data_IF_881497406107
#
_entry.id   IF_881497406107
#
_cell.length_a   1.000
_cell.length_b   1.000
_cell.length_c   1.000
_cell.angle_alpha   90.00
_cell.angle_beta   90.00
_cell.angle_gamma   90.00
#
_symmetry.space_group_name_H-M   'P 1'
#
loop_
_entity.id
_entity.type
_entity.pdbx_description
1 polymer ?
#
# COMPACT_ATOMS: atom_id res chain seq x y z
N UNK A 1 -22.90 14.14 -28.91
CA UNK A 1 -23.36 12.81 -28.72
C UNK A 1 -23.24 12.43 -27.30
N UNK A 2 -24.26 12.43 -26.25
CA UNK A 2 -24.48 12.43 -25.23
C UNK A 2 -24.43 10.36 -25.11
N UNK A 3 -22.80 10.11 -24.12
CA UNK A 3 -22.85 9.02 -24.10
C UNK A 3 -23.97 8.52 -22.91
N UNK A 4 -24.61 7.36 -23.17
CA UNK A 4 -25.87 6.62 -22.60
C UNK A 4 -24.75 6.59 -21.25
N UNK A 5 -25.51 6.57 -19.95
CA UNK A 5 -24.72 6.30 -18.73
C UNK A 5 -24.65 4.70 -18.39
N UNK A 6 -23.54 4.37 -18.48
CA UNK A 6 -22.97 2.43 -18.20
C UNK A 6 -23.85 2.36 -17.98
N UNK A 7 -24.23 0.80 -17.81
CA UNK A 7 -25.26 0.14 -17.37
C UNK A 7 -24.37 -0.58 -15.80
N UNK A 8 -24.77 -1.10 -14.62
CA UNK A 8 -24.04 -1.57 -13.61
C UNK A 8 -23.29 -3.11 -14.01
N UNK A 9 -23.85 -3.51 -15.00
CA UNK A 9 -22.97 -4.85 -15.68
C UNK A 9 -22.08 -4.12 -16.55
N UNK A 10 -21.59 -3.04 -17.24
CA UNK A 10 -20.86 -2.49 -18.09
C UNK A 10 -20.29 -1.82 -17.37
N UNK A 11 -20.35 -1.30 -15.93
CA UNK A 11 -19.14 -0.58 -14.87
C UNK A 11 -18.60 -1.95 -14.22
N UNK A 12 -19.50 -3.14 -13.74
CA UNK A 12 -18.55 -4.24 -13.31
C UNK A 12 -17.74 -4.85 -14.33
N UNK A 13 -18.25 -5.22 -15.26
CA UNK A 13 -17.24 -5.15 -16.34
C UNK A 13 -15.70 -4.20 -16.27
N UNK A 14 -15.87 -3.24 -16.35
CA UNK A 14 -14.69 -2.52 -16.37
C UNK A 14 -13.90 -2.13 -15.15
N UNK A 15 -14.49 -2.27 -13.48
CA UNK A 15 -14.25 -2.45 -12.51
C UNK A 15 -13.17 -3.57 -12.59
N UNK A 16 -13.99 -5.27 -12.81
CA UNK A 16 -12.94 -6.53 -13.31
C UNK A 16 -11.93 -6.44 -14.34
N UNK A 17 -12.09 -5.07 -15.11
CA UNK A 17 -10.74 -5.09 -15.87
C UNK A 17 -9.68 -4.82 -15.43
N UNK A 18 -9.84 -3.27 -14.52
CA UNK A 18 -9.18 -2.61 -14.02
C UNK A 18 -8.47 -3.79 -12.95
N UNK A 19 -9.16 -4.14 -11.83
CA UNK A 19 -8.40 -4.86 -11.21
C UNK A 19 -7.27 -5.87 -11.69
N UNK A 20 -7.48 -6.39 -12.55
CA UNK A 20 -7.49 -7.37 -13.29
C UNK A 20 -5.69 -6.51 -13.91
N UNK A 21 -5.58 -5.66 -14.37
CA UNK A 21 -4.60 -4.47 -14.63
C UNK A 21 -3.71 -4.36 -14.06
N UNK A 22 -4.04 -3.87 -12.55
CA UNK A 22 -2.75 -4.03 -11.70
C UNK A 22 -2.32 -4.42 -11.29
N UNK A 23 -0.86 -4.70 -11.14
CA UNK A 23 0.17 -5.73 -10.58
C UNK A 23 0.30 -5.69 -9.48
N UNK A 24 -0.71 -5.08 -8.60
CA UNK A 24 -0.38 -5.08 -7.05
C UNK A 24 -1.72 -5.64 -6.65
N UNK A 25 -2.65 -6.27 -7.33
CA UNK A 25 -3.63 -6.65 -6.81
C UNK A 25 -3.92 -8.51 -7.20
N UNK A 26 -4.07 -9.23 -6.36
CA UNK A 26 -4.24 -10.58 -6.89
C UNK A 26 -5.86 -10.59 -6.49
N UNK A 27 -6.33 -10.67 -8.30
CA UNK A 27 -7.63 -11.02 -8.41
C UNK A 27 -8.40 -12.21 -8.12
N UNK A 28 -7.27 -12.93 -7.68
CA UNK A 28 -8.24 -14.61 -7.36
C UNK A 28 -9.19 -14.91 -6.36
N UNK A 29 -8.96 -13.76 -5.18
CA UNK A 29 -9.95 -13.79 -4.66
C UNK A 29 -10.95 -12.55 -3.86
N UNK A 30 -10.69 -11.87 -4.89
CA UNK A 30 -11.44 -10.21 -5.13
C UNK A 30 -12.23 -10.77 -5.98
N UNK A 31 -13.40 -10.73 -5.33
CA UNK A 31 -15.02 -10.07 -6.09
C UNK A 31 -15.62 -8.98 -6.06
N UNK A 32 -16.01 -8.29 -7.32
CA UNK A 32 -16.38 -7.17 -7.61
C UNK A 32 -17.96 -7.21 -7.78
N UNK A 33 -19.28 -6.59 -7.47
CA UNK A 33 -20.24 -6.50 -8.05
C UNK A 33 -20.95 -5.06 -8.14
N UNK A 34 -21.32 -4.66 -8.84
CA UNK A 34 -21.80 -3.25 -8.95
C UNK A 34 -23.40 -3.05 -9.02
N UNK A 35 -24.38 -2.38 -8.28
CA UNK A 35 -25.23 -2.52 -8.14
C UNK A 35 -26.04 -0.86 -8.12
N UNK A 36 -26.89 0.48 -9.13
CA UNK A 36 -27.34 1.35 -9.02
C UNK A 36 -26.10 2.23 -8.75
N UNK A 37 -24.83 2.09 -9.85
CA UNK A 37 -23.46 2.69 -9.51
C UNK A 37 -22.45 2.41 -8.80
N UNK A 38 -22.75 2.29 -7.50
CA UNK A 38 -22.27 1.35 -6.30
C UNK A 38 -21.27 0.24 -6.71
N UNK A 39 -19.83 0.15 -6.14
CA UNK A 39 -19.49 -0.68 -6.28
C UNK A 39 -19.39 -1.53 -5.05
N UNK A 40 -19.58 -3.05 -4.93
CA UNK A 40 -19.29 -3.98 -3.81
C UNK A 40 -18.40 -4.71 -4.28
N UNK A 41 -17.44 -4.52 -2.88
CA UNK A 41 -15.71 -5.75 -2.71
C UNK A 41 -16.31 -6.62 -1.87
N UNK A 42 -16.16 -7.93 -2.31
CA UNK A 42 -16.04 -8.84 -1.14
C UNK A 42 -15.07 -10.01 -1.18
N UNK A 43 -14.26 -10.38 0.09
CA UNK A 43 -13.39 -11.57 -0.81
C UNK A 43 -12.32 -11.01 0.48
N UNK A 44 -10.67 -12.19 -0.36
CA UNK A 44 -9.93 -11.68 0.67
C UNK A 44 -8.79 -11.20 -0.09
N UNK A 45 -7.75 -10.15 0.73
CA UNK A 45 -6.62 -9.64 0.35
C UNK A 45 -5.41 -10.06 1.10
N UNK A 46 -4.27 -9.91 0.93
CA UNK A 46 -3.38 -10.31 1.78
C UNK A 46 -2.56 -9.01 2.46
N UNK A 47 -2.60 -7.96 2.32
CA UNK A 47 -2.22 -7.19 2.95
C UNK A 47 -3.28 -5.48 2.78
N UNK A 48 -2.98 -4.61 4.06
CA UNK A 48 -3.71 -3.31 3.99
C UNK A 48 -3.34 -2.63 2.51
N UNK A 49 -2.27 -2.57 2.06
CA UNK A 49 -1.68 -1.93 0.88
C UNK A 49 -2.79 -2.24 -0.41
N UNK A 50 -2.96 -3.81 -0.58
CA UNK A 50 -3.50 -4.35 -1.38
C UNK A 50 -4.84 -3.98 -1.62
N UNK A 51 -5.32 -4.28 -0.24
CA UNK A 51 -6.97 -3.18 0.29
C UNK A 51 -7.06 -2.11 -0.40
N UNK A 52 -6.33 -1.10 -0.07
CA UNK A 52 -6.39 0.45 -0.70
C UNK A 52 -6.38 0.19 -2.59
N UNK A 53 -5.39 -0.34 -2.90
CA UNK A 53 -5.14 -0.39 -4.49
C UNK A 53 -6.32 -1.29 -5.25
N UNK A 54 -7.32 -1.98 -4.20
CA UNK A 54 -8.42 -2.18 -5.14
C UNK A 54 -9.56 -1.34 -4.92
N UNK A 55 -9.04 -0.64 -3.98
CA UNK A 55 -10.37 0.68 -3.80
C UNK A 55 -10.15 1.75 -4.18
N UNK A 56 -9.10 2.41 -4.56
CA UNK A 56 -8.19 3.32 -5.71
C UNK A 56 -8.63 2.35 -6.89
N UNK A 57 -8.23 1.88 -7.26
CA UNK A 57 -8.65 0.74 -8.73
C UNK A 57 -10.18 1.35 -9.14
N UNK A 58 -10.80 0.89 -7.96
CA UNK A 58 -12.72 0.87 -8.20
C UNK A 58 -12.68 2.34 -8.31
N UNK A 59 -12.69 3.51 -7.55
CA UNK A 59 -13.08 4.79 -7.39
C UNK A 59 -12.49 5.87 -8.67
N UNK A 60 -11.68 4.81 -9.13
CA UNK A 60 -11.17 5.00 -10.67
C UNK A 60 -11.92 4.67 -11.76
N UNK A 61 -12.86 3.46 -11.39
CA UNK A 61 -13.00 2.97 -12.65
C UNK A 61 -14.25 3.71 -13.15
N UNK A 62 -14.32 4.46 -14.40
CA UNK A 62 -15.60 4.84 -14.71
C UNK A 62 -17.07 4.45 -14.75
N UNK A 63 -17.77 4.95 -13.93
CA UNK A 63 -19.25 5.05 -13.71
C UNK A 63 -19.52 4.54 -12.41
N UNK A 64 -18.36 4.28 -11.37
CA UNK A 64 -18.08 3.70 -9.74
C UNK A 64 -19.08 4.62 -9.32
N UNK A 65 -19.77 5.50 -7.94
CA UNK A 65 -20.16 6.62 -7.79
C UNK A 65 -19.76 6.61 -5.93
N UNK A 66 -19.39 5.06 -5.65
CA UNK A 66 -19.26 4.99 -4.49
C UNK A 66 -18.57 3.49 -4.49
N UNK A 67 -17.98 3.24 -3.13
CA UNK A 67 -17.14 1.80 -2.78
C UNK A 67 -17.84 1.39 -1.55
N UNK A 68 -18.29 0.16 -1.47
CA UNK A 68 -18.66 -0.66 -0.40
C UNK A 68 -17.60 -1.65 -0.26
N UNK A 69 -16.63 -1.52 0.90
CA UNK A 69 -15.39 -2.40 1.17
C UNK A 69 -15.32 -3.79 2.45
N UNK A 70 -16.17 -4.50 1.82
CA UNK A 70 -15.96 -5.49 2.84
C UNK A 70 -14.54 -7.03 2.05
N UNK A 71 -13.72 -6.09 1.73
CA UNK A 71 -12.68 -6.90 1.74
C UNK A 71 -11.83 -7.77 3.18
N UNK A 72 -11.69 -8.52 3.28
CA UNK A 72 -11.40 -9.63 4.99
C UNK A 72 -9.58 -9.11 4.39
N UNK A 73 -8.67 -8.82 5.38
CA UNK A 73 -7.27 -9.86 5.10
C UNK A 73 -7.03 -11.32 5.74
N UNK A 74 -6.90 -11.98 4.53
CA UNK A 74 -6.34 -13.29 4.42
C UNK A 74 -5.68 -14.23 5.24
N UNK A 75 -4.60 -13.32 5.44
CA UNK A 75 -3.50 -13.76 7.01
C UNK A 75 -3.25 -12.37 7.91
N UNK A 76 -4.69 -12.04 7.71
CA UNK A 76 -4.27 -11.13 9.50
C UNK A 76 -4.23 -11.99 10.14
N UNK A 77 -2.71 -12.39 10.68
CA UNK A 77 -2.47 -12.63 12.27
C UNK A 77 -2.30 -11.25 12.73
N UNK A 78 -3.06 -11.29 13.89
CA UNK A 78 -2.51 -10.23 14.70
C UNK A 78 -1.12 -10.23 15.13
N UNK A 79 -0.33 -9.90 14.57
CA UNK A 79 1.02 -9.56 15.08
C UNK A 79 0.88 -8.35 15.95
N UNK A 80 1.43 -9.15 17.25
CA UNK A 80 2.08 -8.23 18.20
C UNK A 80 2.78 -7.33 17.57
N UNK A 81 2.78 -5.89 18.16
CA UNK A 81 4.21 -5.10 17.99
C UNK A 81 4.91 -5.45 17.62
N UNK A 82 5.42 -5.88 18.41
CA UNK A 82 6.41 -6.63 18.58
C UNK A 82 6.92 -7.38 17.42
N UNK A 83 5.96 -8.50 16.98
CA UNK A 83 6.27 -9.14 15.63
C UNK A 83 6.02 -8.09 14.20
N UNK A 84 5.50 -7.49 14.60
CA UNK A 84 5.15 -6.56 12.90
C UNK A 84 6.97 -5.68 13.24
N UNK A 85 6.81 -5.33 14.01
CA UNK A 85 8.91 -4.64 14.19
C UNK A 85 9.86 -5.25 13.33
N UNK A 86 9.49 -6.69 14.31
CA UNK A 86 10.82 -7.95 14.17
C UNK A 86 10.51 -7.91 12.46
N UNK A 87 9.78 -8.17 11.71
CA UNK A 87 8.86 -8.36 10.22
C UNK A 87 9.74 -7.12 9.70
N UNK A 88 9.45 -5.99 9.80
CA UNK A 88 9.86 -4.46 9.17
C UNK A 88 10.98 -5.09 9.27
N UNK A 89 11.84 -5.06 10.37
CA UNK A 89 13.47 -4.74 10.89
C UNK A 89 14.47 -6.08 9.84
N UNK A 90 13.62 -7.14 9.77
CA UNK A 90 13.89 -8.33 8.71
C UNK A 90 13.98 -7.76 7.52
N UNK A 91 12.30 -7.42 7.04
CA UNK A 91 12.73 -6.84 5.23
C UNK A 91 13.95 -5.76 5.32
N UNK A 92 13.90 -4.83 5.79
CA UNK A 92 15.03 -3.51 5.47
C UNK A 92 16.02 -4.37 5.42
N UNK A 93 16.30 -5.30 6.78
CA UNK A 93 17.80 -6.00 6.98
C UNK A 93 18.37 -7.05 5.21
N UNK A 94 17.18 -6.99 5.04
CA UNK A 94 17.09 -7.85 3.27
C UNK A 94 17.51 -6.87 2.64
N UNK A 95 17.08 -5.60 2.27
CA UNK A 95 17.49 -4.84 1.35
C UNK A 95 18.68 -4.07 1.12
N UNK A 96 19.47 -4.20 0.10
CA UNK A 96 20.80 -3.73 0.03
C UNK A 96 20.99 -2.00 -0.23
N UNK A 97 19.95 -1.67 -0.45
CA UNK A 97 19.71 -0.09 -0.70
C UNK A 97 19.49 0.61 1.00
N UNK A 98 19.33 -0.28 2.13
CA UNK A 98 18.78 0.56 3.24
C UNK A 98 19.81 0.05 4.15
N UNK A 99 20.55 1.17 4.82
CA UNK A 99 21.46 0.41 6.36
C UNK A 99 20.30 0.57 7.49
N UNK A 100 20.14 -0.36 8.05
CA UNK A 100 19.24 -0.79 9.09
C UNK A 100 19.87 -0.30 10.22
N UNK A 101 21.15 -0.09 10.31
CA UNK A 101 21.81 0.27 11.43
C UNK A 101 21.26 1.88 11.59
N UNK A 102 21.27 2.56 11.30
CA UNK A 102 20.68 4.26 10.91
C UNK A 102 19.27 3.98 11.18
N UNK A 103 18.61 3.20 11.13
CA UNK A 103 16.92 3.35 11.39
C UNK A 103 16.30 2.55 12.37
N UNK A 104 15.63 2.94 13.40
CA UNK A 104 14.89 2.77 14.45
C UNK A 104 13.68 2.40 13.76
N UNK A 105 12.77 1.30 14.17
CA UNK A 105 11.74 1.11 13.55
C UNK A 105 10.95 0.99 15.15
N UNK A 106 9.86 1.71 14.86
CA UNK A 106 8.78 1.13 15.67
C UNK A 106 7.29 0.71 15.45
N UNK A 107 6.69 -0.40 16.11
CA UNK A 107 5.15 -1.11 15.09
C UNK A 107 3.91 -0.25 16.29
N UNK A 108 2.89 -0.12 15.44
CA UNK A 108 2.00 -0.26 16.68
C UNK A 108 0.54 -0.58 16.73
N UNK A 109 -0.36 -1.36 16.27
CA UNK A 109 -2.03 -1.89 16.22
C UNK A 109 -1.21 -1.18 14.11
N UNK A 110 -0.53 -2.47 13.57
CA UNK A 110 -0.77 -1.78 12.08
C UNK A 110 0.31 -1.08 11.65
N UNK A 111 0.40 -0.30 12.28
CA UNK A 111 1.47 1.42 11.82
C UNK A 111 2.50 1.00 12.28
N UNK A 112 3.43 1.41 11.07
CA UNK A 112 4.82 1.84 11.47
C UNK A 112 5.28 2.99 11.64
N UNK A 113 6.42 2.91 12.23
CA UNK A 113 7.08 4.50 12.32
C UNK A 113 8.87 3.96 12.13
N UNK A 114 9.32 4.56 11.26
CA UNK A 114 10.72 4.83 10.76
C UNK A 114 11.12 5.96 11.23
N UNK A 115 12.04 6.10 12.05
CA UNK A 115 13.07 7.21 12.71
C UNK A 115 14.71 6.75 12.54
N UNK A 116 15.50 8.01 12.11
CA UNK A 116 16.87 8.12 12.12
C UNK A 116 17.12 8.68 10.86
N UNK A 117 18.40 8.47 10.35
CA UNK A 117 19.20 9.17 9.77
C UNK A 117 19.53 8.42 8.31
N UNK A 118 19.69 8.35 6.94
CA UNK A 118 20.01 8.33 5.77
C UNK A 118 20.91 8.67 4.88
N UNK A 119 21.88 8.21 4.06
CA UNK A 119 22.65 8.60 3.46
C UNK A 119 22.40 9.62 2.48
N UNK A 120 20.65 9.29 1.88
CA UNK A 120 20.23 9.60 0.67
C UNK A 120 18.72 9.75 0.61
N UNK A 121 18.05 10.29 -0.33
CA UNK A 121 16.58 10.87 -0.27
C UNK A 121 16.56 8.93 -1.14
N UNK A 122 17.13 8.18 -2.11
CA UNK A 122 16.87 7.02 -2.66
C UNK A 122 17.44 5.72 -1.26
N UNK A 123 17.64 6.55 -0.80
CA UNK A 123 17.66 4.97 0.61
C UNK A 123 16.28 5.25 1.43
N UNK A 124 15.65 6.49 1.93
CA UNK A 124 14.74 7.10 2.42
C UNK A 124 13.61 6.49 1.46
N UNK A 125 13.94 6.55 0.38
CA UNK A 125 12.47 6.20 -0.45
C UNK A 125 12.19 4.74 -0.19
N UNK A 126 13.57 3.89 -0.11
CA UNK A 126 13.64 2.12 -0.35
C UNK A 126 13.09 1.83 1.15
N UNK A 127 13.69 2.13 1.80
CA UNK A 127 13.09 2.33 3.64
C UNK A 127 11.52 2.23 3.82
N UNK A 128 11.10 3.25 2.98
CA UNK A 128 9.20 3.37 3.05
C UNK A 128 8.91 2.34 2.59
N UNK A 129 8.89 1.93 1.10
CA UNK A 129 8.63 0.97 0.19
C UNK A 129 8.33 -0.14 0.92
N UNK A 130 9.86 -0.94 1.78
CA UNK A 130 9.93 -1.86 2.11
C UNK A 130 9.08 -2.27 3.52
N UNK A 131 8.91 -1.43 4.38
CA UNK A 131 8.10 -0.92 5.23
C UNK A 131 7.00 -1.22 4.64
N UNK A 132 6.07 -0.42 4.01
CA UNK A 132 4.64 -0.11 3.43
C UNK A 132 4.31 -2.22 3.07
N UNK A 133 5.59 -2.83 2.04
CA UNK A 133 5.04 -3.98 1.95
C UNK A 133 5.52 -5.07 2.77
N UNK A 134 5.61 -4.69 3.98
CA UNK A 134 5.69 -5.75 4.96
C UNK A 134 4.24 -6.22 5.16
N UNK A 135 4.26 -7.59 5.46
CA UNK A 135 2.89 -8.09 5.50
C UNK A 135 2.41 -7.75 7.26
N UNK A 136 1.11 -7.18 6.96
CA UNK A 136 0.50 -6.89 8.64
C UNK A 136 0.34 -5.22 8.85
N UNK A 137 1.65 -4.62 7.66
CA UNK A 137 1.57 -2.95 7.75
C UNK A 137 0.18 -2.73 6.90
N UNK A 138 -0.20 -1.61 7.90
CA UNK A 138 -1.32 -0.88 7.62
C UNK A 138 -1.14 0.80 7.02
N UNK A 139 0.13 1.23 7.76
CA UNK A 139 0.33 3.01 7.73
C UNK A 139 1.65 2.89 7.81
N UNK A 140 2.47 3.62 7.19
CA UNK A 140 4.15 3.63 7.30
C UNK A 140 4.00 5.72 7.60
N UNK A 141 4.90 5.68 8.64
CA UNK A 141 5.15 6.93 8.92
C UNK A 141 6.78 7.32 8.92
N UNK A 142 7.46 8.28 8.18
CA UNK A 142 8.12 8.23 7.99
C UNK A 142 8.99 9.59 8.35
N UNK A 143 9.89 9.61 9.67
CA UNK A 143 10.42 10.65 9.98
C UNK A 143 11.87 10.89 9.74
N UNK A 144 12.43 9.78 8.81
CA UNK A 144 13.50 9.82 8.32
C UNK A 144 14.44 10.73 7.62
N UNK A 145 15.68 11.27 8.73
CA UNK A 145 16.03 12.73 7.68
C UNK A 145 17.08 12.34 7.28
N UNK A 146 17.43 13.01 5.79
CA UNK A 146 18.71 12.27 4.97
C UNK A 146 19.41 13.34 5.14
N UNK A 147 20.81 13.11 5.71
CA UNK A 147 22.28 13.73 5.73
C UNK A 147 22.65 14.28 4.23
N UNK A 148 22.25 15.57 4.36
CA UNK A 148 22.34 16.26 3.28
C UNK A 148 24.61 16.80 3.37
N UNK A 149 25.01 15.80 3.09
CA UNK A 149 25.96 16.18 2.30
C UNK A 149 25.76 17.10 1.32
N UNK A 150 25.71 18.39 1.71
CA UNK A 150 26.12 19.25 0.44
C UNK A 150 27.87 18.91 0.19
N UNK A 151 27.94 18.87 -0.64
CA UNK A 151 29.55 18.91 -1.08
C UNK A 151 30.25 20.35 -0.70
N UNK A 152 30.91 20.11 -0.01
CA UNK A 152 31.73 21.72 0.42
C UNK A 152 32.17 22.58 -0.77
N UNK A 153 32.23 21.95 -2.08
CA UNK A 153 32.33 23.12 -3.47
C UNK A 153 31.30 23.80 -3.97
N UNK A 154 30.07 23.44 -3.14
CA UNK A 154 29.22 24.33 -3.49
C UNK A 154 27.80 25.51 -3.00
N UNK A 155 29.62 25.82 -2.18
CA UNK A 155 29.21 27.20 -1.08
C UNK A 155 29.87 28.50 -1.91
N UNK A 156 30.04 28.69 -3.03
CA UNK A 156 30.41 29.75 -3.60
C UNK A 156 29.21 30.52 -4.88
#
# INVERSE_FOLDING_TARGET
>A
MAMSPLTDREIEELARQALRADTRVDTGEVDVHVEDGTAFLTGAVDSAAERLAVVEDLEATRGVQDVVDDLVLRNYVERTDEELREAVRHALARDMSVNLELISVEASSGRVTLTGKVDSYSEKNAAEDVAWWTSGVTEVVSHLEVEDEIPADLKD
#
